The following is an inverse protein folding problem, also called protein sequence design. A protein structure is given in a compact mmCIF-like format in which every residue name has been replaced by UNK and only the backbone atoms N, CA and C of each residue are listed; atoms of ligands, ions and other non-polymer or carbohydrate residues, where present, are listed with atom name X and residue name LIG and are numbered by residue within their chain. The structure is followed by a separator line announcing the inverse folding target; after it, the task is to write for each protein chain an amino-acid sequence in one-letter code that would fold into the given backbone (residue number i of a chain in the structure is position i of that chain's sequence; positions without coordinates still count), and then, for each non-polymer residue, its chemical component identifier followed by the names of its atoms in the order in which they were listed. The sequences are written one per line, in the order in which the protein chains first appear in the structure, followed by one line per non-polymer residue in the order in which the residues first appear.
data_IF_841730359754
#
_entry.id   IF_841730359754
#
_cell.length_a   1.000
_cell.length_b   1.000
_cell.length_c   1.000
_cell.angle_alpha   90.00
_cell.angle_beta   90.00
_cell.angle_gamma   90.00
#
_symmetry.space_group_name_H-M   'P 1'
#
loop_
_entity.id
_entity.type
_entity.pdbx_description
1 polymer ?
#
# COMPACT_ATOMS: atom_id res chain seq x y z
N UNK A 1 -0.53 -3.08 -12.61
CA UNK A 1 -1.45 -3.69 -12.34
C UNK A 1 -1.83 -3.43 -11.05
N UNK A 2 -3.39 -3.17 -10.59
CA UNK A 2 -3.48 -2.59 -9.21
C UNK A 2 -3.76 -3.63 -8.10
N UNK A 3 -2.60 -4.56 -8.13
CA UNK A 3 -2.31 -5.61 -6.79
C UNK A 3 -2.61 -4.35 -5.40
N UNK A 4 -3.40 -4.25 -4.99
CA UNK A 4 -3.49 -3.54 -3.24
C UNK A 4 -2.72 -4.88 -2.71
N UNK A 5 -1.91 -4.23 -1.90
CA UNK A 5 -0.72 -5.05 -1.03
C UNK A 5 -1.67 -5.67 0.39
N UNK A 6 -3.00 -5.89 0.29
CA UNK A 6 -4.01 -5.88 1.25
C UNK A 6 -3.62 -5.48 2.81
N UNK A 7 -2.55 -4.47 2.58
CA UNK A 7 -2.58 -3.97 3.47
C UNK A 7 -3.34 -1.91 3.76
N UNK A 8 -3.36 -1.52 4.48
CA UNK A 8 -3.91 -0.04 4.64
C UNK A 8 -2.40 0.84 5.39
N UNK A 9 -2.50 1.92 4.98
CA UNK A 9 -1.54 2.92 5.02
C UNK A 9 -2.11 3.91 5.72
N UNK A 10 -3.30 3.84 6.89
CA UNK A 10 -3.74 4.92 7.69
C UNK A 10 -2.85 5.78 8.53
N UNK A 11 -1.59 5.50 8.47
CA UNK A 11 -0.91 6.20 9.09
C UNK A 11 0.48 6.70 8.05
N UNK A 12 0.02 6.57 6.81
CA UNK A 12 0.67 6.83 5.68
C UNK A 12 1.93 6.05 5.46
N UNK A 13 2.12 5.20 5.72
CA UNK A 13 3.20 4.11 5.82
C UNK A 13 2.49 2.49 5.58
N UNK A 14 3.65 2.02 4.19
CA UNK A 14 3.59 0.44 3.88
C UNK A 14 4.36 -0.17 4.23
N UNK A 15 4.04 -1.51 5.25
CA UNK A 15 5.13 -2.41 5.66
C UNK A 15 5.83 -3.33 4.76
N UNK A 16 4.82 -3.48 3.44
CA UNK A 16 4.92 -4.82 2.69
C UNK A 16 6.06 -4.43 1.56
N UNK A 17 7.65 -4.74 1.53
CA UNK A 17 8.14 -4.47 0.37
C UNK A 17 7.73 -4.28 -0.73
N UNK A 18 7.74 -3.36 -1.93
CA UNK A 18 7.63 -2.70 -3.01
C UNK A 18 5.89 -2.27 -3.17
N UNK A 19 5.51 -2.10 -2.09
CA UNK A 19 4.38 -1.20 -1.84
C UNK A 19 4.72 -0.06 -1.66
N UNK A 20 3.39 0.99 -2.18
CA UNK A 20 3.62 2.53 -2.52
C UNK A 20 2.24 2.92 -1.20
N UNK A 21 2.32 3.71 -0.15
CA UNK A 21 0.91 4.16 0.18
C UNK A 21 0.46 4.72 -0.68
N UNK A 22 -1.47 4.59 -1.15
CA UNK A 22 -2.10 5.69 -1.55
C UNK A 22 -3.27 5.36 -0.95
N UNK A 23 -3.24 6.51 0.42
CA UNK A 23 -4.00 5.95 0.94
C UNK A 23 -6.07 6.42 0.87
N UNK A 24 -6.28 5.25 1.66
CA UNK A 24 -5.87 4.92 2.88
C UNK A 24 -5.35 3.43 2.55
N UNK A 25 -5.15 2.81 0.98
CA UNK A 25 -4.66 1.55 0.84
C UNK A 25 -3.23 1.07 0.53
N UNK A 26 -2.41 0.52 0.94
CA UNK A 26 -1.25 0.00 0.00
C UNK A 26 -1.09 -0.23 -1.33
N UNK A 27 -0.74 0.03 -2.12
CA UNK A 27 -0.78 -0.17 -3.51
C UNK A 27 0.44 -0.60 -4.26
N UNK A 28 0.56 -2.11 -5.11
CA UNK A 28 2.15 -2.33 -5.75
C UNK A 28 1.70 -1.66 -7.15
N UNK A 29 2.50 -1.58 -7.90
CA UNK A 29 2.18 -1.23 -9.54
C UNK A 29 1.85 -2.50 -10.13
#
# INVERSE_FOLDING_TARGET
GKYTCGETCFKGKCYTPGCTCSYPICKKD
#
